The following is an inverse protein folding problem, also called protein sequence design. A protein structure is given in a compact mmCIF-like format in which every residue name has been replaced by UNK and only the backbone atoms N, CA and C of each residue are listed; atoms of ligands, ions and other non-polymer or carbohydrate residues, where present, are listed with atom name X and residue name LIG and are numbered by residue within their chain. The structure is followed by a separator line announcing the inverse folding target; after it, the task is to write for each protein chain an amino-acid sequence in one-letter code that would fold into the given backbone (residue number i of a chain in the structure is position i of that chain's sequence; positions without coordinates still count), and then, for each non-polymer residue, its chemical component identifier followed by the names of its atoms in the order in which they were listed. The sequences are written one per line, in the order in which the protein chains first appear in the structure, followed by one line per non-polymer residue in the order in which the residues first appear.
data_IF_187827126186
#
_entry.id   IF_187827126186
#
_cell.length_a   1.000
_cell.length_b   1.000
_cell.length_c   1.000
_cell.angle_alpha   90.00
_cell.angle_beta   90.00
_cell.angle_gamma   90.00
#
_symmetry.space_group_name_H-M   'P 1'
#
loop_
_entity.id
_entity.type
_entity.pdbx_description
1 polymer ?
#
# COMPACT_ATOMS: atom_id res chain seq x y z
N UNK A 1 -22.25 9.07 -2.08
CA UNK A 1 -20.74 9.22 -2.31
C UNK A 1 -19.75 8.29 -1.92
N UNK A 2 -18.49 7.89 -2.83
CA UNK A 2 -18.04 6.35 -2.18
C UNK A 2 -16.92 6.74 -1.17
N UNK A 3 -16.39 5.55 -0.58
CA UNK A 3 -15.49 5.66 0.51
C UNK A 3 -14.91 5.05 0.07
N UNK A 4 -13.29 5.25 0.23
CA UNK A 4 -12.04 4.37 -0.27
C UNK A 4 -10.88 4.21 1.12
N UNK A 5 -10.66 2.59 1.02
CA UNK A 5 -9.32 2.31 1.62
C UNK A 5 -8.57 2.57 0.79
N UNK A 6 -6.97 2.72 0.87
CA UNK A 6 -6.16 2.61 -0.14
C UNK A 6 -4.83 2.22 0.50
N UNK A 7 -3.63 1.86 -0.10
CA UNK A 7 -2.48 1.24 0.47
C UNK A 7 -1.47 1.43 -0.73
N UNK A 8 -0.56 2.28 -0.20
CA UNK A 8 0.71 2.52 -0.60
C UNK A 8 2.01 2.02 -0.03
N UNK A 9 2.65 1.95 -1.27
CA UNK A 9 4.11 1.13 -1.07
C UNK A 9 5.00 2.17 -1.51
N UNK A 10 6.12 2.59 -0.74
CA UNK A 10 7.21 3.12 -0.71
C UNK A 10 7.82 2.52 -2.11
N UNK A 11 8.87 3.43 -3.03
CA UNK A 11 9.09 2.75 -4.05
C UNK A 11 11.20 2.57 -3.38
N UNK A 12 10.78 3.72 -2.39
CA UNK A 12 12.48 4.56 -1.78
C UNK A 12 13.06 3.63 -0.58
N UNK A 13 11.76 2.71 0.63
CA UNK A 13 11.96 2.24 1.49
C UNK A 13 11.16 0.75 0.81
N UNK A 14 12.12 0.08 1.31
CA UNK A 14 11.19 -1.51 0.88
C UNK A 14 10.45 -1.73 2.31
N UNK A 15 9.09 -2.76 1.92
CA UNK A 15 8.15 -2.92 2.88
C UNK A 15 7.98 -2.04 3.14
N UNK A 16 8.13 -0.36 2.75
CA UNK A 16 7.31 0.75 3.35
C UNK A 16 6.10 0.60 3.14
N UNK A 17 4.55 0.63 3.34
CA UNK A 17 3.69 0.80 3.26
C UNK A 17 3.14 1.88 3.89
N UNK A 18 1.79 2.11 3.65
CA UNK A 18 0.63 3.45 4.35
C UNK A 18 -0.54 2.97 4.22
N UNK A 19 -1.69 2.56 4.70
CA UNK A 19 -3.00 1.95 4.72
C UNK A 19 -3.67 3.56 5.55
N UNK A 20 -4.37 3.98 4.08
CA UNK A 20 -5.34 5.57 4.45
C UNK A 20 -7.06 5.07 4.17
N UNK A 21 -7.42 6.37 4.05
CA UNK A 21 -8.87 6.48 4.18
C UNK A 21 -8.92 7.80 3.09
N UNK A 22 -10.07 7.96 2.57
CA UNK A 22 -10.00 9.17 1.82
C UNK A 22 -11.49 9.30 1.22
N UNK A 23 -12.44 9.75 1.38
CA UNK A 23 -14.04 10.30 1.20
C UNK A 23 -13.93 10.75 -0.60
N UNK A 24 -13.26 10.72 -1.62
CA UNK A 24 -12.61 11.39 -2.35
C UNK A 24 -11.94 10.18 -3.72
N UNK A 25 -11.34 11.15 -4.56
CA UNK A 25 -10.54 10.10 -5.53
C UNK A 25 -8.71 10.04 -4.76
N UNK A 26 -8.85 8.65 -4.94
CA UNK A 26 -7.54 8.29 -4.38
C UNK A 26 -6.18 8.68 -4.87
N UNK A 27 -6.57 9.43 -6.71
CA UNK A 27 -5.26 9.53 -7.17
C UNK A 27 -4.86 10.88 -6.42
N UNK A 28 -5.56 11.56 -6.23
CA UNK A 28 -5.07 13.11 -5.94
C UNK A 28 -4.77 12.92 -4.41
N UNK A 29 -5.06 11.98 -3.58
CA UNK A 29 -4.37 11.56 -2.13
C UNK A 29 -3.12 11.18 -2.44
N UNK A 30 -2.65 10.54 -3.40
CA UNK A 30 -1.59 9.56 -4.05
C UNK A 30 -0.95 11.14 -3.98
N UNK A 31 -0.78 11.75 -4.95
CA UNK A 31 -0.39 12.80 -5.63
C UNK A 31 0.09 13.85 -4.32
N UNK A 32 -1.20 14.17 -3.30
CA UNK A 32 -0.68 15.00 -1.73
C UNK A 32 0.27 14.01 -0.97
N UNK A 33 0.49 12.88 -1.08
CA UNK A 33 1.29 11.56 -0.22
C UNK A 33 3.17 12.14 -1.21
N UNK A 34 3.20 12.43 -2.64
CA UNK A 34 4.47 12.49 -3.31
C UNK A 34 4.68 14.04 -3.46
N UNK A 35 3.49 15.24 -3.48
CA UNK A 35 4.13 16.28 -3.24
C UNK A 35 4.60 16.49 -1.46
N UNK A 36 4.71 15.65 -0.40
CA UNK A 36 5.16 15.96 0.73
C UNK A 36 4.42 16.62 1.58
N UNK A 37 3.68 16.77 1.17
CA UNK A 37 1.96 17.75 1.86
C UNK A 37 1.47 17.11 3.36
N UNK A 38 1.94 15.48 3.21
CA UNK A 38 1.67 14.45 4.43
C UNK A 38 2.71 14.21 5.22
N UNK A 39 3.50 15.31 5.90
CA UNK A 39 4.40 15.15 7.18
C UNK A 39 5.16 13.57 7.47
N UNK A 40 4.02 12.58 8.02
CA UNK A 40 4.16 11.52 8.64
C UNK A 40 4.44 10.39 7.15
N UNK A 41 4.64 10.52 5.98
CA UNK A 41 4.83 10.36 4.57
C UNK A 41 5.76 10.79 3.77
N UNK A 42 6.21 11.79 4.33
CA UNK A 42 7.05 12.70 3.22
C UNK A 42 8.47 12.09 3.33
N UNK A 43 8.97 11.45 4.23
CA UNK A 43 10.01 10.74 4.31
C UNK A 43 10.42 9.76 3.57
N UNK A 44 9.34 8.94 2.83
CA UNK A 44 9.46 7.55 2.53
C UNK A 44 8.77 7.65 0.83
N UNK A 45 8.52 8.76 0.17
CA UNK A 45 8.31 8.58 -1.36
C UNK A 45 9.85 8.80 -2.10
N UNK A 46 9.32 8.40 -3.11
CA UNK A 46 7.63 8.21 -3.58
C UNK A 46 6.87 6.97 -3.38
N UNK A 47 5.98 7.27 -3.16
CA UNK A 47 4.61 6.49 -3.07
C UNK A 47 3.76 5.90 -4.41
N UNK A 48 3.85 4.98 -4.54
CA UNK A 48 2.85 4.05 -5.31
C UNK A 48 1.77 3.18 -5.16
N UNK A 49 0.13 3.27 -5.82
CA UNK A 49 -0.79 2.90 -5.31
C UNK A 49 -0.95 1.61 -5.00
N UNK A 50 -0.87 0.68 -4.95
CA UNK A 50 -0.74 -0.78 -4.83
C UNK A 50 -2.00 -1.40 -5.05
N UNK A 51 -2.94 -1.11 -3.89
CA UNK A 51 -4.23 -1.95 -3.99
C UNK A 51 -5.27 -0.52 -3.69
N UNK A 52 -6.60 -0.45 -3.86
CA UNK A 52 -7.41 0.33 -2.71
C UNK A 52 -8.93 -0.71 -3.09
N UNK A 53 -10.05 -0.43 -2.26
CA UNK A 53 -11.07 -0.80 -2.02
C UNK A 53 -12.30 0.28 -2.38
N UNK A 54 -13.32 0.34 -2.80
CA UNK A 54 -14.30 1.38 -2.70
C UNK A 54 -15.82 0.92 -1.52
N UNK A 55 -16.18 1.44 -0.51
CA UNK A 55 -17.31 1.70 0.08
C UNK A 55 -18.60 2.27 0.30
N UNK A 56 -19.92 2.14 0.18
CA UNK A 56 -20.91 3.26 0.19
C UNK A 56 -21.24 3.51 1.28
N UNK A 57 -20.71 2.78 2.43
CA UNK A 57 -20.73 3.12 3.72
C UNK A 57 -19.31 3.80 4.19
N UNK A 58 -19.12 5.35 5.16
CA UNK A 58 -18.35 5.43 5.96
C UNK A 58 -17.41 4.69 6.61
N UNK A 59 -18.41 4.44 7.67
CA UNK A 59 -18.16 3.46 8.76
C UNK A 59 -18.18 1.82 8.62
N UNK A 60 -18.13 1.02 6.84
CA UNK A 60 -17.56 0.20 6.90
C UNK A 60 -15.63 0.47 5.97
N UNK A 61 -16.02 1.72 5.32
CA UNK A 61 -14.59 1.70 5.06
C UNK A 61 -13.24 2.11 5.76
N UNK A 62 -14.17 2.85 7.47
CA UNK A 62 -13.12 2.98 8.42
C UNK A 62 -13.05 1.95 9.01
N UNK A 63 -13.69 0.76 9.51
CA UNK A 63 -13.90 -0.93 9.94
C UNK A 63 -12.39 -1.17 9.43
N UNK A 64 -12.64 -1.42 7.87
CA UNK A 64 -12.07 -1.84 7.11
C UNK A 64 -10.73 -1.42 7.23
N UNK A 65 -10.37 -0.07 7.30
CA UNK A 65 -8.96 0.45 7.53
C UNK A 65 -8.33 0.12 8.43
N UNK A 66 -8.72 0.60 9.96
CA UNK A 66 -8.45 -0.26 11.17
C UNK A 66 -8.53 -1.51 10.99
N UNK A 67 -9.22 -2.23 10.39
CA UNK A 67 -8.87 -3.88 10.31
C UNK A 67 -7.55 -3.76 9.33
N UNK A 68 -7.06 -3.59 8.91
CA UNK A 68 -6.23 -3.66 7.75
C UNK A 68 -4.67 -3.18 8.88
N UNK A 69 -4.69 -2.33 9.30
CA UNK A 69 -3.67 -1.48 10.22
C UNK A 69 -3.74 -2.73 11.22
N UNK A 70 -4.56 -3.75 11.82
CA UNK A 70 -3.96 -5.01 12.45
C UNK A 70 -3.43 -5.98 11.98
N UNK A 71 -2.46 -7.09 12.93
CA UNK A 71 -1.45 -7.95 12.67
C UNK A 71 -2.44 -9.05 11.79
N UNK A 72 -3.33 -9.24 11.73
CA UNK A 72 -4.39 -10.04 11.33
C UNK A 72 -4.68 -9.43 9.85
N UNK A 73 -5.17 -8.56 9.45
CA UNK A 73 -5.77 -7.50 8.33
C UNK A 73 -3.95 -7.44 7.81
N UNK A 74 -3.08 -7.05 8.33
CA UNK A 74 -1.69 -7.18 7.06
C UNK A 74 -1.56 -8.33 6.85
N UNK A 75 -1.18 -9.44 7.82
CA UNK A 75 -1.20 -10.70 7.09
C UNK A 75 -2.15 -11.16 5.73
N UNK A 76 -3.66 -10.22 6.02
CA UNK A 76 -4.71 -10.63 4.72
C UNK A 76 -4.13 -10.12 3.56
N UNK A 77 -3.96 -9.17 3.80
CA UNK A 77 -3.43 -7.81 3.24
C UNK A 77 -2.33 -8.64 1.92
N UNK A 78 -1.07 -9.04 3.11
CA UNK A 78 0.10 -9.52 2.19
C UNK A 78 0.06 -10.87 1.73
N UNK A 79 -1.36 -11.68 1.89
CA UNK A 79 -1.70 -12.88 0.92
C UNK A 79 -2.16 -11.83 -0.16
N UNK A 80 -3.10 -11.60 -0.08
CA UNK A 80 -4.06 -10.77 -1.16
C UNK A 80 -2.95 -10.29 -2.27
N UNK A 81 -1.77 -10.03 -1.71
CA UNK A 81 -0.97 -9.04 -3.12
C UNK A 81 0.32 -9.97 -2.91
N UNK A 82 0.28 -11.37 -2.47
CA UNK A 82 1.23 -11.91 -2.88
C UNK A 82 2.10 -11.67 -4.39
N UNK A 83 1.59 -11.96 -5.33
CA UNK A 83 1.29 -11.84 -6.72
C UNK A 83 2.29 -10.45 -7.26
N UNK A 84 1.37 -9.12 -6.74
CA UNK A 84 2.25 -8.01 -6.81
C UNK A 84 3.81 -8.02 -6.03
N UNK A 85 3.73 -8.44 -5.08
CA UNK A 85 4.85 -8.64 -4.40
C UNK A 85 6.31 -9.66 -4.72
N UNK A 86 5.77 -10.68 -5.28
CA UNK A 86 6.62 -11.01 -6.26
C UNK A 86 7.28 -10.66 -7.66
N UNK A 87 6.30 -10.10 -8.19
CA UNK A 87 6.17 -8.97 -9.56
C UNK A 87 7.35 -7.64 -9.15
N UNK A 88 6.92 -7.51 -8.04
CA UNK A 88 7.81 -6.18 -7.19
C UNK A 88 9.93 -6.21 -7.30
N UNK A 89 9.92 -7.64 -6.84
CA UNK A 89 11.36 -8.24 -6.54
C UNK A 89 11.58 -8.29 -7.76
N UNK A 90 12.83 -7.26 -8.48
CA UNK A 90 13.08 -7.79 -9.63
C UNK A 90 13.82 -8.87 -9.67
N UNK A 91 14.08 -9.69 -10.96
CA UNK A 91 14.92 -10.62 -11.42
C UNK A 91 16.26 -10.35 -11.06
N UNK A 92 17.17 -10.58 -9.87
CA UNK A 92 18.56 -10.07 -9.63
C UNK A 92 18.79 -10.35 -8.29
N UNK A 93 18.80 -11.31 -7.83
CA UNK A 93 19.87 -11.43 -6.82
C UNK A 93 19.44 -13.20 -6.22
N UNK A 94 20.56 -14.08 -6.65
CA UNK A 94 20.11 -15.48 -6.71
C UNK A 94 20.68 -16.33 -7.62
N UNK A 95 21.16 -16.52 -8.65
CA UNK A 95 22.12 -17.24 -9.53
C UNK A 95 23.89 -17.62 -8.54
N UNK A 96 23.11 -18.43 -7.52
CA UNK A 96 24.48 -19.24 -6.92
C UNK A 96 24.51 -20.19 -7.62
N UNK A 97 26.27 -20.13 -8.76
CA UNK A 97 26.54 -21.43 -9.41
C UNK A 97 27.05 -22.38 -7.88
N UNK A 98 26.25 -23.48 -7.87
CA UNK A 98 26.68 -24.39 -7.38
C UNK A 98 27.30 -25.16 -8.70
N UNK A 99 29.24 -25.01 -8.79
CA UNK A 99 29.82 -25.88 -9.49
C UNK A 99 29.97 -27.06 -8.41
N UNK A 100 29.68 -28.31 -8.09
CA UNK A 100 30.08 -29.42 -8.47
C UNK A 100 29.63 -30.58 -8.51
#
# INVERSE_FOLDING_TARGET
MFHFVYVLESKSKTNQIYIGYYPENVNERVEKHNRGEVFSTKPYRPWELIFYEAYLNQDDALRRERYLKTNQGSRALKFMLRKHRELSKKPGSGAKHTTR
#
